data_IF_530355657637
#
_entry.id   IF_530355657637
#
_cell.length_a   1.000
_cell.length_b   1.000
_cell.length_c   1.000
_cell.angle_alpha   90.00
_cell.angle_beta   90.00
_cell.angle_gamma   90.00
#
_symmetry.space_group_name_H-M   'P 1'
#
loop_
_entity.id
_entity.type
_entity.pdbx_description
1 polymer ?
#
# COMPACT_ATOMS: atom_id res chain seq x y z
N UNK A 1 7.67 -5.94 -48.18
CA UNK A 1 9.26 -6.09 -48.92
C UNK A 1 9.76 -5.15 -48.20
N UNK A 2 10.86 -5.54 -47.18
CA UNK A 2 12.03 -4.89 -46.28
C UNK A 2 13.01 -4.57 -47.06
N UNK A 3 13.11 -3.41 -48.72
CA UNK A 3 14.21 -2.90 -48.44
C UNK A 3 15.32 -2.70 -47.72
N UNK A 4 15.36 -2.10 -46.57
CA UNK A 4 16.75 -1.91 -46.27
C UNK A 4 17.12 -3.43 -45.79
N UNK A 5 16.62 -4.18 -45.31
CA UNK A 5 17.15 -5.43 -44.81
C UNK A 5 17.71 -6.48 -46.06
N UNK A 6 17.75 -6.30 -47.21
CA UNK A 6 17.81 -6.84 -48.28
C UNK A 6 19.40 -6.44 -48.69
N UNK A 7 19.45 -4.68 -48.73
CA UNK A 7 20.74 -4.69 -48.96
C UNK A 7 21.18 -4.85 -47.96
N UNK A 8 21.04 -4.32 -46.41
CA UNK A 8 22.22 -4.82 -45.47
C UNK A 8 22.45 -6.21 -44.72
N UNK A 9 21.84 -7.19 -45.82
CA UNK A 9 22.69 -8.31 -45.65
C UNK A 9 23.59 -9.13 -46.09
N UNK A 10 23.97 -8.76 -47.10
CA UNK A 10 25.44 -8.72 -47.95
C UNK A 10 26.59 -8.13 -47.52
N UNK A 11 26.07 -6.96 -47.28
CA UNK A 11 26.88 -5.87 -46.60
C UNK A 11 27.73 -7.10 -44.97
N UNK A 12 26.69 -7.58 -44.43
CA UNK A 12 27.41 -7.78 -43.12
C UNK A 12 28.28 -9.11 -42.84
N UNK A 13 27.52 -10.03 -43.99
CA UNK A 13 28.10 -11.09 -44.44
C UNK A 13 29.10 -11.34 -45.50
N UNK A 14 29.74 -10.43 -46.44
CA UNK A 14 30.33 -10.46 -47.33
C UNK A 14 31.71 -10.96 -46.53
N UNK A 15 32.07 -12.76 -47.13
CA UNK A 15 33.37 -13.00 -47.55
C UNK A 15 33.80 -12.61 -47.75
N UNK A 16 34.30 -11.40 -48.61
CA UNK A 16 35.77 -10.78 -48.93
C UNK A 16 36.55 -9.91 -48.14
N UNK A 17 37.61 -10.35 -47.27
CA UNK A 17 38.62 -9.33 -47.77
C UNK A 17 39.02 -8.44 -46.33
N UNK A 18 37.77 -8.56 -45.44
CA UNK A 18 37.86 -7.44 -43.99
C UNK A 18 37.65 -7.47 -43.30
N UNK A 19 38.25 -8.52 -43.04
CA UNK A 19 37.78 -9.17 -41.26
C UNK A 19 38.05 -8.39 -39.90
N UNK A 20 38.44 -7.47 -40.24
CA UNK A 20 38.57 -6.57 -39.60
C UNK A 20 37.48 -5.62 -39.08
N UNK A 21 36.88 -5.02 -40.38
CA UNK A 21 35.41 -4.01 -40.46
C UNK A 21 34.30 -4.77 -39.63
N UNK A 22 34.52 -6.11 -40.13
CA UNK A 22 33.52 -6.89 -39.54
C UNK A 22 32.85 -7.21 -38.12
N UNK A 23 34.72 -7.96 -37.69
CA UNK A 23 34.74 -7.78 -35.92
C UNK A 23 34.63 -6.99 -35.48
N UNK A 24 35.07 -5.61 -36.14
CA UNK A 24 35.00 -3.85 -35.47
C UNK A 24 33.19 -3.53 -35.68
N UNK A 25 32.80 -4.01 -36.31
CA UNK A 25 31.47 -3.60 -36.32
C UNK A 25 30.37 -4.84 -35.56
N UNK A 26 30.38 -5.59 -35.44
CA UNK A 26 29.92 -6.87 -34.14
C UNK A 26 30.38 -6.59 -33.18
N UNK A 27 31.54 -6.27 -32.86
CA UNK A 27 31.73 -5.55 -31.34
C UNK A 27 30.63 -4.59 -31.32
N UNK A 28 30.36 -3.45 -32.14
CA UNK A 28 29.56 -2.26 -31.64
C UNK A 28 27.95 -2.98 -31.91
N UNK A 29 27.93 -3.98 -32.84
CA UNK A 29 26.81 -4.18 -32.37
C UNK A 29 26.18 -4.86 -30.70
N UNK A 30 27.31 -5.67 -30.68
CA UNK A 30 27.31 -6.82 -29.27
C UNK A 30 27.45 -5.14 -28.48
N UNK A 31 28.23 -4.40 -27.50
CA UNK A 31 28.24 -3.27 -26.90
C UNK A 31 26.89 -2.72 -27.09
N UNK A 32 26.15 -1.96 -27.88
CA UNK A 32 25.11 -1.45 -27.99
C UNK A 32 24.05 -2.34 -27.79
N UNK A 33 23.64 -3.72 -27.89
CA UNK A 33 22.92 -4.30 -27.51
C UNK A 33 22.78 -5.05 -25.85
N UNK A 34 23.85 -5.12 -25.19
CA UNK A 34 24.31 -5.57 -23.73
C UNK A 34 24.14 -3.96 -23.23
N UNK A 35 24.53 -2.94 -23.66
CA UNK A 35 24.09 -1.56 -22.52
C UNK A 35 22.39 -1.06 -23.11
N UNK A 36 22.18 -1.64 -24.23
CA UNK A 36 20.64 -1.14 -24.29
C UNK A 36 19.10 -2.20 -23.15
N UNK A 37 20.32 -3.47 -23.30
CA UNK A 37 19.35 -4.54 -22.17
C UNK A 37 20.20 -4.44 -20.87
N UNK A 38 20.97 -3.74 -20.27
CA UNK A 38 21.21 -3.35 -19.12
C UNK A 38 20.46 -2.28 -18.67
N UNK A 39 19.83 -0.95 -19.95
CA UNK A 39 18.85 0.02 -19.07
C UNK A 39 17.92 -0.32 -19.13
N UNK A 40 17.14 -1.51 -20.20
CA UNK A 40 15.91 -2.06 -19.63
C UNK A 40 15.86 -2.82 -18.50
N UNK A 41 16.49 -3.41 -18.21
CA UNK A 41 16.79 -4.28 -16.78
C UNK A 41 16.77 -3.13 -15.77
N UNK A 42 17.02 -2.16 -15.83
CA UNK A 42 17.71 -0.92 -14.76
C UNK A 42 16.21 -0.29 -14.81
N UNK A 43 15.36 0.25 -16.26
CA UNK A 43 14.44 1.35 -16.00
C UNK A 43 12.81 -0.34 -15.26
N UNK A 44 13.49 -1.44 -15.85
CA UNK A 44 12.20 -2.11 -15.19
C UNK A 44 12.18 -2.61 -13.87
N UNK A 45 13.64 -3.01 -13.53
CA UNK A 45 13.88 -3.01 -11.96
C UNK A 45 13.05 -1.72 -11.34
N UNK A 46 13.40 -0.59 -11.29
CA UNK A 46 13.09 0.71 -10.57
C UNK A 46 11.31 1.00 -11.02
N UNK A 47 10.80 0.59 -12.09
CA UNK A 47 8.97 0.61 -11.97
C UNK A 47 8.51 -0.36 -11.42
N UNK A 48 9.39 -1.84 -10.94
CA UNK A 48 8.78 -2.49 -10.36
C UNK A 48 8.66 -2.17 -8.86
N UNK A 49 9.88 -1.66 -8.54
CA UNK A 49 10.09 -0.88 -7.30
C UNK A 49 9.10 -0.28 -7.03
N UNK A 50 8.77 1.20 -7.84
CA UNK A 50 7.53 1.97 -7.46
C UNK A 50 6.53 1.56 -7.57
N UNK A 51 6.13 0.12 -8.79
CA UNK A 51 4.80 -0.07 -8.45
C UNK A 51 4.44 -0.76 -6.92
N UNK A 52 5.74 -1.95 -6.30
CA UNK A 52 5.36 -2.22 -5.32
C UNK A 52 5.39 -1.06 -3.74
N UNK A 53 5.95 -0.44 -4.38
CA UNK A 53 6.15 0.93 -3.07
C UNK A 53 4.25 1.17 -3.01
N UNK A 54 4.03 1.40 -4.37
CA UNK A 54 2.26 2.21 -4.22
C UNK A 54 1.55 0.99 -3.76
N UNK A 55 1.95 -0.42 -3.84
CA UNK A 55 1.08 -1.40 -3.70
C UNK A 55 0.98 -1.49 -1.93
N UNK A 56 2.32 -1.34 -1.36
CA UNK A 56 2.73 -1.42 -0.34
C UNK A 56 1.59 -0.22 1.00
N UNK A 57 1.93 0.85 0.59
CA UNK A 57 1.14 2.27 1.41
C UNK A 57 0.31 2.80 0.56
N UNK A 58 -0.01 2.71 -1.01
CA UNK A 58 -1.68 3.18 -0.94
C UNK A 58 -2.55 2.90 -0.75
N UNK A 59 -3.04 1.63 -0.66
CA UNK A 59 -4.34 1.04 -0.17
C UNK A 59 -4.91 1.58 0.94
N UNK A 60 -4.55 2.02 2.26
CA UNK A 60 -4.73 2.29 3.92
C UNK A 60 -4.43 4.00 3.45
N UNK A 61 -3.71 4.40 2.79
CA UNK A 61 -3.05 5.63 3.13
C UNK A 61 -4.28 7.02 2.45
N UNK A 62 -4.34 7.90 3.02
CA UNK A 62 -4.95 9.12 2.33
C UNK A 62 -4.16 9.89 1.68
N UNK A 63 -3.76 10.91 0.22
CA UNK A 63 -3.26 11.45 -0.17
C UNK A 63 -2.86 12.51 0.84
N UNK A 64 -3.72 13.03 1.70
CA UNK A 64 -3.48 14.37 2.52
C UNK A 64 -4.27 13.75 4.32
N UNK A 65 -3.48 13.82 5.01
CA UNK A 65 -3.31 13.85 6.70
C UNK A 65 -3.52 15.46 7.28
N UNK A 66 -4.48 15.49 7.99
CA UNK A 66 -4.53 16.58 9.01
C UNK A 66 -3.86 16.45 10.18
N UNK A 67 -2.81 16.46 10.96
CA UNK A 67 -2.71 16.11 12.29
C UNK A 67 -3.16 17.70 13.02
N UNK A 68 -2.68 17.12 14.33
CA UNK A 68 -2.37 18.41 15.35
C UNK A 68 -0.76 18.94 15.40
N UNK A 69 -0.85 20.03 15.54
CA UNK A 69 0.62 20.63 16.23
C UNK A 69 1.16 20.54 16.91
N UNK A 70 0.17 20.33 17.93
CA UNK A 70 0.17 20.21 19.38
C UNK A 70 -0.41 18.89 19.80
N UNK A 71 0.17 17.88 20.90
CA UNK A 71 -0.71 17.06 21.41
C UNK A 71 -0.84 15.89 20.14
N UNK A 72 -1.58 15.05 20.55
CA UNK A 72 -2.36 13.83 19.60
C UNK A 72 -3.52 14.41 19.16
N UNK A 73 -4.20 14.98 19.26
CA UNK A 73 -5.73 15.23 18.83
C UNK A 73 -5.93 16.56 18.93
N UNK A 74 -6.77 16.86 18.16
CA UNK A 74 -7.69 18.36 17.84
C UNK A 74 -8.89 18.04 17.68
N UNK A 75 -10.10 19.20 18.60
CA UNK A 75 -11.41 19.10 18.33
C UNK A 75 -12.25 19.52 17.26
N UNK A 76 -13.23 18.62 16.54
CA UNK A 76 -13.54 18.73 15.29
C UNK A 76 -14.04 20.22 15.04
N UNK A 77 -14.14 21.01 15.72
CA UNK A 77 -14.53 22.42 15.48
C UNK A 77 -13.36 23.06 15.31
N UNK A 78 -11.93 22.63 15.20
CA UNK A 78 -10.53 23.41 15.01
C UNK A 78 -10.49 23.09 13.70
N UNK A 79 -11.60 22.36 13.08
CA UNK A 79 -11.02 22.26 11.05
C UNK A 79 -12.77 22.31 11.08
N UNK A 80 -13.19 23.06 9.62
CA UNK A 80 -14.23 23.26 8.97
C UNK A 80 -14.23 22.34 7.76
N UNK A 81 -14.55 21.14 7.94
CA UNK A 81 -14.61 19.80 7.10
C UNK A 81 -15.40 19.89 6.22
N UNK A 82 -16.48 20.80 6.26
CA UNK A 82 -17.22 21.43 4.91
C UNK A 82 -16.55 22.33 3.82
N UNK A 83 -15.84 23.08 4.52
CA UNK A 83 -15.20 23.89 3.63
C UNK A 83 -14.14 23.27 3.01
N UNK A 84 -13.58 22.20 3.15
CA UNK A 84 -12.23 21.36 2.80
C UNK A 84 -13.26 21.33 1.80
N UNK A 85 -14.17 19.86 1.74
CA UNK A 85 -14.70 19.10 0.86
C UNK A 85 -15.60 19.77 0.05
N UNK A 86 -15.76 21.09 0.15
CA UNK A 86 -15.78 22.24 -1.03
C UNK A 86 -15.02 22.83 -2.09
N UNK A 87 -13.92 22.32 -1.67
CA UNK A 87 -12.65 22.60 -2.67
C UNK A 87 -12.34 21.32 -3.65
N UNK A 88 -12.47 22.40 -4.88
CA UNK A 88 -12.91 20.90 -6.34
C UNK A 88 -11.32 20.28 -5.87
N UNK A 89 -10.28 20.23 -5.20
CA UNK A 89 -9.53 19.22 -5.34
C UNK A 89 -9.55 18.20 -4.34
N UNK A 90 -10.79 17.95 -3.41
CA UNK A 90 -11.04 17.09 -3.02
C UNK A 90 -12.28 16.44 -2.81
N UNK A 91 -12.09 15.52 -3.18
CA UNK A 91 -13.04 14.09 -3.42
C UNK A 91 -14.13 13.52 -2.11
N UNK A 92 -13.49 13.33 -1.07
CA UNK A 92 -14.04 13.23 0.37
C UNK A 92 -12.88 13.52 1.17
N UNK A 93 -13.48 13.09 2.31
CA UNK A 93 -12.37 13.51 3.66
C UNK A 93 -13.57 12.85 5.02
N UNK A 94 -12.64 12.18 5.93
CA UNK A 94 -13.20 11.84 6.86
C UNK A 94 -12.35 11.59 8.53
N UNK A 95 -13.40 11.90 9.59
CA UNK A 95 -12.48 11.69 10.60
C UNK A 95 -11.54 10.51 11.19
N UNK A 96 -10.57 10.85 11.44
CA UNK A 96 -9.67 9.53 12.22
C UNK A 96 -9.37 9.77 13.35
N UNK A 97 -9.31 8.74 13.93
CA UNK A 97 -8.62 8.46 15.87
C UNK A 97 -8.18 7.68 15.58
N UNK A 98 -6.46 7.70 15.99
CA UNK A 98 -5.59 6.10 16.34
C UNK A 98 -5.42 6.55 17.72
N UNK A 99 -4.96 5.17 19.00
CA UNK A 99 -4.50 5.12 19.25
C UNK A 99 -3.97 4.13 19.68
N UNK A 100 -3.12 3.35 20.43
CA UNK A 100 -2.13 2.18 20.92
C UNK A 100 -3.37 1.50 21.84
N UNK A 101 -3.90 0.41 21.58
CA UNK A 101 -4.79 -0.36 22.31
C UNK A 101 -4.29 -2.00 22.49
N UNK A 102 -4.61 -1.95 23.72
CA UNK A 102 -4.05 -3.63 24.15
C UNK A 102 -5.66 -4.10 23.60
N UNK A 103 -4.68 -5.36 22.27
CA UNK A 103 -6.18 -6.04 22.45
C UNK A 103 -5.91 -7.53 22.54
N UNK A 104 -7.01 -8.28 23.42
CA UNK A 104 -6.80 -9.74 24.04
C UNK A 104 -8.55 -10.40 23.18
N UNK A 105 -7.77 -11.57 22.71
CA UNK A 105 -8.82 -13.24 22.27
C UNK A 105 -8.43 -13.91 23.18
N UNK A 106 -9.54 -14.43 23.95
CA UNK A 106 -8.93 -15.39 24.94
C UNK A 106 -8.18 -15.54 25.55
N UNK A 107 -7.06 -16.55 25.76
CA UNK A 107 -5.88 -16.17 26.33
C UNK A 107 -4.84 -15.20 25.46
N UNK A 108 -4.71 -14.87 24.74
CA UNK A 108 -3.96 -13.95 23.57
C UNK A 108 -3.97 -12.61 23.92
N UNK A 109 -2.77 -12.24 24.25
CA UNK A 109 -2.93 -10.55 23.87
C UNK A 109 -1.97 -9.73 23.03
N UNK A 110 -2.12 -8.97 22.48
CA UNK A 110 -1.06 -8.26 21.91
C UNK A 110 -1.42 -6.68 21.58
N UNK A 111 -0.22 -5.88 21.85
CA UNK A 111 -0.44 -4.14 21.49
C UNK A 111 -0.65 -3.95 19.77
N UNK A 112 -1.58 -3.04 19.68
CA UNK A 112 -2.03 -3.00 17.99
C UNK A 112 -2.09 -1.54 18.38
N UNK A 113 -2.19 -0.54 17.13
CA UNK A 113 -3.08 1.11 16.75
C UNK A 113 -4.13 0.46 16.29
N UNK A 114 -5.34 0.90 16.71
CA UNK A 114 -7.01 0.77 16.75
C UNK A 114 -7.08 2.30 16.00
N UNK A 115 -7.37 2.18 14.53
CA UNK A 115 -7.64 3.32 13.39
C UNK A 115 -9.12 3.57 13.91
N UNK A 116 -9.62 4.10 14.37
CA UNK A 116 -10.99 4.70 14.84
C UNK A 116 -11.93 5.45 13.73
N UNK A 117 -12.32 5.22 12.69
CA UNK A 117 -12.71 5.64 11.38
C UNK A 117 -14.54 5.95 11.18
N UNK A 118 -15.06 6.60 10.51
CA UNK A 118 -16.33 7.07 10.09
C UNK A 118 -16.47 6.28 8.51
N UNK A 119 -17.69 5.54 8.41
CA UNK A 119 -18.31 4.83 7.89
C UNK A 119 -17.73 4.66 6.16
N UNK A 120 -17.58 6.11 5.81
CA UNK A 120 -17.39 7.08 4.51
C UNK A 120 -15.99 6.55 4.42
N UNK A 121 -14.84 5.98 5.49
CA UNK A 121 -13.69 5.85 4.83
C UNK A 121 -13.63 4.58 4.57
N UNK A 122 -14.12 3.47 4.83
CA UNK A 122 -14.29 2.60 3.62
C UNK A 122 -14.69 2.65 2.02
N UNK A 123 -15.63 3.98 1.97
CA UNK A 123 -15.78 4.47 0.20
C UNK A 123 -13.94 5.25 -0.17
N UNK A 124 -14.00 5.40 0.93
CA UNK A 124 -12.09 6.49 0.62
C UNK A 124 -11.20 5.44 0.37
N UNK A 125 -11.05 4.45 0.93
CA UNK A 125 -10.15 3.69 1.01
C UNK A 125 -10.23 2.26 0.22
N UNK A 126 -9.33 2.18 -0.45
CA UNK A 126 -9.29 0.73 -1.58
C UNK A 126 -9.48 -0.79 -0.32
N UNK A 127 -9.87 -0.78 0.55
CA UNK A 127 -9.63 -1.67 1.81
C UNK A 127 -10.32 -2.84 0.89
N UNK A 128 -11.54 -2.51 0.79
CA UNK A 128 -11.98 -4.10 -0.05
C UNK A 128 -11.34 -4.94 -1.23
N UNK A 129 -10.52 -3.86 -1.38
CA UNK A 129 -9.98 -4.65 -2.89
C UNK A 129 -8.87 -5.58 -1.98
N UNK A 130 -8.61 -5.62 -0.70
CA UNK A 130 -7.15 -6.09 0.21
C UNK A 130 -7.67 -7.00 1.50
N UNK A 131 -9.17 -6.95 1.19
CA UNK A 131 -9.50 -8.16 2.17
C UNK A 131 -9.59 -10.03 1.90
N UNK A 132 -8.64 -10.36 2.62
CA UNK A 132 -8.50 -11.53 2.67
C UNK A 132 -9.62 -12.68 3.15
N UNK A 133 -10.49 -12.43 3.70
CA UNK A 133 -11.80 -13.01 4.15
C UNK A 133 -13.06 -12.02 5.06
N UNK A 134 -14.29 -12.33 4.90
CA UNK A 134 -15.40 -11.00 4.93
C UNK A 134 -15.54 -10.02 4.34
N UNK A 135 -16.05 -9.46 4.82
CA UNK A 135 -16.25 -7.89 4.40
C UNK A 135 -16.22 -6.74 4.68
N UNK A 136 -15.63 -5.51 4.16
CA UNK A 136 -15.67 -4.44 4.41
C UNK A 136 -16.78 -3.67 5.38
N UNK A 137 -16.97 -3.69 6.47
CA UNK A 137 -18.26 -3.84 7.50
C UNK A 137 -17.84 -3.54 8.86
N UNK A 138 -18.50 -2.09 9.51
CA UNK A 138 -18.32 -2.24 10.87
C UNK A 138 -18.98 -2.89 11.79
N UNK A 139 -20.22 -3.25 11.04
CA UNK A 139 -21.45 -4.18 11.71
C UNK A 139 -21.60 -5.29 11.14
N UNK A 140 -21.31 -6.18 12.19
CA UNK A 140 -21.45 -7.68 12.39
C UNK A 140 -22.83 -7.69 13.31
N UNK A 141 -23.09 -9.11 12.97
CA UNK A 141 -23.96 -10.10 13.17
C UNK A 141 -24.45 -9.98 14.53
N UNK A 142 -23.56 -9.81 15.44
CA UNK A 142 -23.49 -9.94 16.91
C UNK A 142 -23.52 -8.51 17.51
N UNK A 143 -22.84 -7.63 16.58
CA UNK A 143 -22.56 -6.11 17.20
C UNK A 143 -22.14 -5.53 16.30
N UNK A 144 -20.82 -4.24 16.56
CA UNK A 144 -19.83 -3.48 16.31
C UNK A 144 -18.40 -4.35 15.34
N UNK A 145 -18.40 -4.06 14.62
CA UNK A 145 -17.19 -5.27 13.98
C UNK A 145 -15.88 -4.16 13.74
N UNK A 146 -14.81 -4.85 13.99
CA UNK A 146 -13.77 -4.37 13.55
C UNK A 146 -12.73 -5.37 12.45
N UNK A 147 -11.92 -4.34 11.73
CA UNK A 147 -11.27 -5.34 10.49
C UNK A 147 -9.38 -4.95 11.16
N UNK A 148 -9.33 -6.33 10.98
CA UNK A 148 -8.62 -6.41 11.60
C UNK A 148 -6.91 -7.44 10.65
N UNK A 149 -5.70 -6.57 10.62
CA UNK A 149 -4.80 -7.19 9.75
C UNK A 149 -4.52 -8.52 9.91
N UNK A 150 -4.19 -9.23 8.99
CA UNK A 150 -3.60 -10.94 9.35
C UNK A 150 -2.82 -11.13 9.54
N UNK A 151 -1.70 -9.79 10.44
CA UNK A 151 -0.71 -10.68 11.47
C UNK A 151 -1.01 -10.67 12.79
N UNK A 152 -1.86 -9.59 12.83
CA UNK A 152 -3.00 -9.57 14.09
C UNK A 152 -3.96 -10.68 15.01
N UNK A 153 -4.04 -11.14 13.29
CA UNK A 153 -5.63 -12.47 13.66
C UNK A 153 -4.25 -13.65 13.97
N UNK A 154 -3.28 -14.08 13.48
CA UNK A 154 -2.53 -14.48 13.37
C UNK A 154 -1.67 -15.05 14.77
N UNK A 155 -1.24 -13.61 15.18
CA UNK A 155 -0.96 -13.36 16.88
C UNK A 155 -2.16 -13.78 17.89
N UNK A 156 -3.39 -13.31 17.62
CA UNK A 156 -4.05 -13.42 18.70
C UNK A 156 -5.09 -15.20 18.57
N UNK A 157 -4.24 -15.64 17.13
CA UNK A 157 -4.97 -17.19 17.21
C UNK A 157 -6.04 -16.78 16.94
N UNK A 158 -7.06 -16.05 16.35
CA UNK A 158 -8.13 -16.00 15.84
C UNK A 158 -8.52 -16.81 14.69
N UNK A 159 -9.50 -17.48 14.60
CA UNK A 159 -9.95 -19.05 13.35
C UNK A 159 -10.19 -17.75 11.64
N UNK A 160 -9.79 -18.37 10.94
CA UNK A 160 -9.91 -17.99 9.44
C UNK A 160 -11.34 -18.34 8.85
N UNK A 161 -12.42 -19.02 9.87
CA UNK A 161 -13.37 -19.53 9.07
C UNK A 161 -14.71 -18.45 9.73
N UNK A 162 -15.31 -17.73 8.53
CA UNK A 162 -16.70 -16.64 9.01
C UNK A 162 -17.45 -17.30 9.99
N UNK A 163 -17.60 -18.56 10.07
CA UNK A 163 -18.77 -19.19 10.63
C UNK A 163 -18.23 -19.06 12.60
N UNK A 164 -16.94 -18.28 13.06
CA UNK A 164 -16.99 -18.54 14.26
C UNK A 164 -16.66 -17.15 14.67
N UNK A 165 -17.71 -16.51 15.44
CA UNK A 165 -17.27 -15.06 16.30
C UNK A 165 -16.70 -15.31 17.33
N UNK A 166 -15.09 -14.94 17.29
CA UNK A 166 -14.83 -14.78 18.52
C UNK A 166 -15.02 -13.49 19.10
N UNK A 167 -14.98 -13.46 20.58
CA UNK A 167 -15.26 -11.93 20.93
C UNK A 167 -14.12 -11.10 20.90
N UNK A 168 -13.45 -10.02 20.76
CA UNK A 168 -11.92 -9.27 21.14
C UNK A 168 -12.73 -7.92 21.57
N UNK A 169 -12.04 -7.90 23.00
CA UNK A 169 -11.60 -6.68 23.76
C UNK A 169 -10.83 -5.80 23.74
N UNK A 170 -11.24 -4.82 23.69
CA UNK A 170 -9.99 -3.69 23.15
C UNK A 170 -10.16 -2.78 24.15
N UNK A 171 -9.08 -2.76 25.28
CA UNK A 171 -8.68 -1.73 25.79
C UNK A 171 -7.57 -0.92 25.61
N UNK A 172 -8.71 0.47 25.57
CA UNK A 172 -7.78 1.71 25.29
C UNK A 172 -7.23 2.58 26.52
N UNK A 173 -6.11 3.27 26.58
CA UNK A 173 -5.79 4.24 27.95
C UNK A 173 -6.87 5.02 27.63
N UNK A 174 -7.36 5.49 28.78
CA UNK A 174 -7.77 6.50 29.36
C UNK A 174 -7.15 8.39 29.40
N UNK A 175 -7.76 8.94 28.45
CA UNK A 175 -7.13 9.86 28.49
C UNK A 175 -7.07 10.88 29.51
N UNK A 176 -6.25 11.63 30.48
CA UNK A 176 -6.60 12.43 31.67
C UNK A 176 -6.94 12.00 32.71
N UNK A 177 -6.62 10.71 33.05
CA UNK A 177 -6.91 10.18 34.54
C UNK A 177 -5.22 9.40 34.25
N UNK A 178 -5.04 10.45 36.28
CA UNK A 178 -4.10 9.42 36.60
C UNK A 178 -4.46 8.48 37.37
N UNK A 179 -3.80 7.37 37.00
CA UNK A 179 -4.08 6.31 38.02
C UNK A 179 -3.85 6.27 39.10
N UNK A 180 -4.88 6.29 40.16
CA UNK A 180 -4.21 6.40 41.40
C UNK A 180 -3.03 5.22 41.89
N UNK A 181 -2.16 4.92 42.38
CA UNK A 181 -1.07 3.92 42.57
C UNK A 181 -1.93 3.47 43.89
N UNK A 182 -2.30 2.18 44.21
CA UNK A 182 -2.98 1.27 44.96
C UNK A 182 -1.63 0.84 45.83
#
# INVERSE_FOLDING_TARGET
MNLPGLFARPYLFAQRSQNAINIIAGISIGVIAVVTAAMVVVLSTLNGIADLVDAIYSPFDQDITITAAEGKTFGREALDLERIIAMPAVQDASWVIEENVLLRAGDQQTVATLKGVEPQYLRMSKMAQYMYTGEPTFEGLAGPAAIIGIGLKSELGLPLDDGVMQPLEISAPIRGRKLSKF
#
